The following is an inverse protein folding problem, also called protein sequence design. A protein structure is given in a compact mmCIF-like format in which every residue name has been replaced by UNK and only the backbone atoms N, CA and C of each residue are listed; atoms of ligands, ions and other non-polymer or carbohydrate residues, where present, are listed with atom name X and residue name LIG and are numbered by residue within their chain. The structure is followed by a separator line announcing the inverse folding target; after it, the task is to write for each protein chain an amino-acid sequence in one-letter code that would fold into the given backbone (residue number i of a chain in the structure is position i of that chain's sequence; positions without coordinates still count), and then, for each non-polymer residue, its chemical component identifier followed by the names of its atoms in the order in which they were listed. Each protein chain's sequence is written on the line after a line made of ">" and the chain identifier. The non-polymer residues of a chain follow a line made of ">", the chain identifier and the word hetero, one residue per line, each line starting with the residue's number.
data_IF_837287315071
#
_entry.id   IF_837287315071
#
_cell.length_a   1.000
_cell.length_b   1.000
_cell.length_c   1.000
_cell.angle_alpha   90.00
_cell.angle_beta   90.00
_cell.angle_gamma   90.00
#
_symmetry.space_group_name_H-M   'P 1'
#
loop_
_entity.id
_entity.type
_entity.pdbx_description
1 polymer ?
#
# COMPACT_ATOMS: atom_id res chain seq x y z
N UNK A 1 2.90 14.62 4.11
CA UNK A 1 1.87 13.34 4.64
C UNK A 1 2.30 13.54 6.27
N UNK A 2 1.14 12.52 6.91
CA UNK A 2 0.38 12.78 8.10
C UNK A 2 1.90 11.58 8.99
N UNK A 3 2.14 11.68 9.89
CA UNK A 3 2.89 10.75 11.02
C UNK A 3 2.69 9.69 10.76
N UNK A 4 3.51 8.24 10.93
CA UNK A 4 3.13 6.96 10.81
C UNK A 4 2.00 6.67 11.78
N UNK A 5 1.00 6.10 11.87
CA UNK A 5 0.30 5.29 12.54
C UNK A 5 -0.59 4.27 12.53
N UNK A 6 -0.49 3.11 13.76
CA UNK A 6 -1.01 1.93 13.54
C UNK A 6 -2.89 1.67 13.22
N UNK A 7 -2.93 1.14 12.67
CA UNK A 7 -4.25 0.74 11.89
C UNK A 7 -4.42 -0.24 10.66
N UNK A 8 -5.62 -0.94 10.63
CA UNK A 8 -5.62 -2.52 9.72
C UNK A 8 -4.35 -3.11 10.01
N UNK A 9 -3.82 -3.36 11.07
CA UNK A 9 -2.40 -4.11 11.30
C UNK A 9 -1.40 -3.82 10.54
N UNK A 10 -1.36 -2.34 10.22
CA UNK A 10 -0.21 -2.42 9.40
C UNK A 10 0.36 -0.43 9.88
N UNK A 11 1.25 0.04 9.79
CA UNK A 11 1.76 1.51 9.58
C UNK A 11 0.81 2.16 8.30
N UNK A 12 0.31 3.40 8.60
CA UNK A 12 -0.44 3.88 7.72
C UNK A 12 0.05 5.35 7.87
N UNK A 13 0.23 6.11 6.85
CA UNK A 13 0.13 7.53 6.78
C UNK A 13 -0.71 8.11 5.54
N UNK A 14 -1.78 9.35 5.59
CA UNK A 14 -2.26 10.23 4.49
C UNK A 14 -1.28 11.66 4.23
N UNK A 15 -1.95 11.68 2.94
CA UNK A 15 -1.32 13.36 2.38
C UNK A 15 -2.23 13.52 1.04
N UNK A 16 -1.85 14.42 0.71
CA UNK A 16 -2.18 14.74 -0.41
C UNK A 16 -1.20 14.26 -1.77
N UNK A 17 -1.02 14.11 -2.89
CA UNK A 17 -0.06 14.34 -3.96
C UNK A 17 -0.74 14.22 -5.40
N UNK A 18 -0.22 15.46 -5.83
CA UNK A 18 -0.86 16.16 -6.72
C UNK A 18 -2.87 16.30 -7.07
N UNK A 19 -3.11 16.93 -5.94
CA UNK A 19 -4.18 17.18 -5.48
C UNK A 19 -5.45 15.87 -5.11
N UNK A 20 -4.61 14.76 -5.38
CA UNK A 20 -5.59 13.22 -4.63
C UNK A 20 -4.88 13.19 -3.62
N UNK A 21 -5.96 12.93 -2.70
CA UNK A 21 -6.25 11.74 -1.32
C UNK A 21 -5.34 10.38 -2.14
N UNK A 22 -3.86 10.57 -1.04
CA UNK A 22 -3.27 8.95 -0.41
C UNK A 22 -2.95 8.69 0.70
N UNK A 23 -3.42 7.26 0.78
CA UNK A 23 -3.28 6.61 1.93
C UNK A 23 -2.07 5.43 1.52
N UNK A 24 -1.10 5.86 2.45
CA UNK A 24 0.45 4.46 2.42
C UNK A 24 0.00 4.01 3.22
N UNK A 25 0.08 2.38 2.97
CA UNK A 25 0.34 1.69 4.08
C UNK A 25 1.49 0.66 3.83
N UNK A 26 1.90 0.09 5.34
CA UNK A 26 2.60 -0.99 5.36
C UNK A 26 2.36 -1.84 6.05
N UNK A 27 1.75 -3.24 5.57
CA UNK A 27 1.21 -4.43 6.59
C UNK A 27 2.24 -4.86 7.52
N UNK A 28 1.94 -4.85 8.49
CA UNK A 28 2.60 -5.47 9.51
C UNK A 28 1.92 -6.90 10.05
N UNK A 29 1.69 -7.46 8.99
CA UNK A 29 1.15 -9.26 9.02
C UNK A 29 2.04 -10.54 8.60
N UNK A 30 2.97 -10.00 8.17
CA UNK A 30 4.39 -10.52 7.35
C UNK A 30 3.88 -10.46 6.16
N UNK A 31 4.61 -11.14 5.07
CA UNK A 31 4.33 -10.90 3.66
C UNK A 31 3.44 -12.00 2.84
N UNK A 32 3.26 -13.20 3.41
CA UNK A 32 2.23 -14.03 2.92
C UNK A 32 0.96 -13.68 3.46
N UNK A 33 0.68 -12.55 4.79
CA UNK A 33 -0.66 -12.31 5.02
C UNK A 33 -0.65 -10.84 5.04
N UNK A 34 0.02 -9.99 3.86
CA UNK A 34 0.02 -8.41 3.49
C UNK A 34 -1.65 -8.45 2.67
N UNK A 35 -2.35 -9.32 2.26
CA UNK A 35 -3.53 -8.96 1.67
C UNK A 35 -4.85 -8.58 2.90
N UNK A 36 -4.59 -8.83 4.06
CA UNK A 36 -5.50 -8.88 5.43
C UNK A 36 -5.34 -7.58 5.74
N UNK A 37 -4.58 -6.50 6.15
CA UNK A 37 -4.05 -5.76 6.01
C UNK A 37 -4.60 -4.63 5.30
N UNK A 38 -3.93 -5.19 3.49
CA UNK A 38 -4.47 -3.72 2.40
C UNK A 38 -6.03 -4.32 2.06
N UNK A 39 -6.71 -5.30 2.36
CA UNK A 39 -8.03 -5.57 2.41
C UNK A 39 -8.90 -4.86 3.07
N UNK A 40 -8.73 -4.78 4.43
CA UNK A 40 -9.22 -3.92 5.49
C UNK A 40 -9.21 -2.84 4.93
N UNK A 41 -8.33 -2.11 4.90
CA UNK A 41 -7.83 -0.85 4.52
C UNK A 41 -8.89 -0.63 3.03
N UNK A 42 -8.87 -1.30 2.54
CA UNK A 42 -10.08 -1.24 0.75
C UNK A 42 -11.38 -0.97 1.47
N UNK A 43 -11.38 -2.03 1.94
CA UNK A 43 -13.12 -1.54 2.94
C UNK A 43 -13.53 -0.73 3.44
N UNK A 44 -12.86 -0.43 4.52
CA UNK A 44 -12.98 1.10 5.23
C UNK A 44 -13.08 1.88 4.58
N UNK A 45 -12.15 2.21 3.51
CA UNK A 45 -12.02 3.81 2.87
C UNK A 45 -13.30 3.83 1.72
N UNK A 46 -13.95 2.46 1.48
CA UNK A 46 -14.48 2.18 0.38
C UNK A 46 -14.03 2.37 -1.18
N UNK A 47 -12.67 1.67 -1.31
CA UNK A 47 -11.74 1.81 -2.42
C UNK A 47 -11.93 0.14 -3.12
N UNK A 48 -11.77 0.55 -4.37
CA UNK A 48 -11.94 -0.80 -5.38
C UNK A 48 -10.33 -1.06 -5.37
N UNK A 49 -10.06 -2.15 -6.13
CA UNK A 49 -8.40 -2.77 -6.28
C UNK A 49 -7.62 -2.16 -7.42
N UNK A 50 -8.62 -0.73 -8.02
CA UNK A 50 -8.37 -0.53 -9.46
C UNK A 50 -8.12 1.38 -8.22
N UNK A 51 -7.94 1.31 -7.36
CA UNK A 51 -7.53 2.93 -6.68
C UNK A 51 -5.91 2.10 -5.94
N UNK A 52 -5.51 0.78 -5.82
CA UNK A 52 -4.65 0.27 -5.31
C UNK A 52 -3.03 0.18 -6.39
N UNK A 53 -2.29 0.94 -5.70
CA UNK A 53 -0.91 0.33 -6.40
C UNK A 53 -0.14 -0.17 -5.17
N UNK A 54 0.39 -1.39 -5.76
CA UNK A 54 1.62 -2.60 -4.53
C UNK A 54 2.78 -2.27 -5.31
N UNK A 55 4.07 -1.81 -4.20
CA UNK A 55 4.97 -1.95 -4.09
C UNK A 55 5.52 -3.31 -3.89
N UNK A 56 6.48 -4.10 -4.45
CA UNK A 56 7.14 -5.25 -3.88
C UNK A 56 8.29 -5.60 -4.71
N UNK A 57 8.83 -6.51 -4.39
CA UNK A 57 10.00 -6.97 -5.08
C UNK A 57 10.42 -8.02 -5.95
N UNK A 58 10.87 -7.90 -7.45
CA UNK A 58 10.62 -8.85 -8.11
C UNK A 58 11.70 -9.45 -8.30
N UNK A 59 12.10 -11.35 -8.30
CA UNK A 59 13.31 -12.04 -8.07
C UNK A 59 14.11 -12.10 -9.39
N UNK A 60 12.97 -11.50 -10.35
CA UNK A 60 13.61 -12.17 -12.03
C UNK A 60 14.46 -10.39 -12.18
N UNK A 61 14.37 -9.16 -11.66
CA UNK A 61 14.82 -8.37 -12.17
C UNK A 61 16.09 -7.86 -11.31
N UNK A 62 16.71 -7.37 -12.39
CA UNK A 62 18.09 -6.49 -12.25
C UNK A 62 17.85 -5.49 -11.11
N UNK A 63 19.02 -5.51 -9.57
CA UNK A 63 18.89 -4.70 -8.93
C UNK A 63 18.71 -2.53 -9.83
N UNK A 64 18.15 -2.42 -8.83
CA UNK A 64 17.52 -0.98 -9.58
C UNK A 64 16.97 -0.88 -11.14
N UNK A 65 16.15 -1.69 -11.67
CA UNK A 65 14.87 -1.99 -12.55
C UNK A 65 14.02 -1.73 -11.99
N UNK A 66 13.04 -1.14 -12.16
CA UNK A 66 11.28 -0.88 -11.92
C UNK A 66 10.48 -1.69 -13.10
N UNK A 67 9.97 -2.15 -12.63
CA UNK A 67 8.69 -2.69 -13.81
C UNK A 67 7.49 -1.99 -13.51
N UNK A 68 6.70 -1.46 -14.19
CA UNK A 68 4.91 -1.33 -13.79
C UNK A 68 4.66 -2.52 -14.43
N UNK A 69 3.24 -2.74 -13.95
CA UNK A 69 2.30 -3.48 -14.27
C UNK A 69 0.50 -3.18 -14.38
N UNK A 70 0.09 -2.60 -15.02
CA UNK A 70 -1.29 -2.19 -14.82
C UNK A 70 -2.34 -2.99 -15.46
#
# INVERSE_FOLDING_TARGET
>A
FSPWSKKFQGLIAEGTLAGEKILLIKPQTFMNLSGQAVGEALRFYKLEPAALTVFYDEIDLAAGKVRVKV
#
